data_IF_146477499849
#
_entry.id   IF_146477499849
#
_cell.length_a   1.000
_cell.length_b   1.000
_cell.length_c   1.000
_cell.angle_alpha   90.00
_cell.angle_beta   90.00
_cell.angle_gamma   90.00
#
_symmetry.space_group_name_H-M   'P 1'
#
loop_
_entity.id
_entity.type
_entity.pdbx_description
1 polymer ?
#
# COMPACT_ATOMS: atom_id res chain seq x y z
N UNK A 1 -6.35 20.30 -0.80
CA UNK A 1 -6.46 19.50 0.46
C UNK A 1 -6.23 18.02 0.12
N UNK A 2 -5.31 17.19 0.80
CA UNK A 2 -4.90 15.99 0.14
C UNK A 2 -6.28 15.05 0.24
N UNK A 3 -6.02 13.94 -0.73
CA UNK A 3 -7.38 13.17 -0.54
C UNK A 3 -7.23 12.61 0.50
N UNK A 4 -8.06 12.23 1.71
CA UNK A 4 -8.21 11.39 2.90
C UNK A 4 -8.59 10.20 2.48
N UNK A 5 -7.51 9.12 1.95
CA UNK A 5 -7.76 7.65 1.40
C UNK A 5 -8.29 6.89 3.01
N UNK A 6 -9.49 6.38 2.99
CA UNK A 6 -9.80 5.64 3.99
C UNK A 6 -8.37 4.61 4.07
N UNK A 7 -7.89 4.09 5.30
CA UNK A 7 -7.04 3.02 5.30
C UNK A 7 -8.49 2.05 4.82
N UNK A 8 -9.07 1.57 4.90
CA UNK A 8 -9.91 0.34 4.68
C UNK A 8 -10.23 -0.10 3.08
N UNK A 9 -10.12 1.67 2.35
CA UNK A 9 -9.95 1.72 0.37
C UNK A 9 -9.36 0.25 -0.11
N UNK A 10 -9.86 -0.42 -0.95
CA UNK A 10 -9.28 -1.64 -1.23
C UNK A 10 -7.65 -1.27 -2.13
N UNK A 11 -7.93 0.04 -2.27
CA UNK A 11 -6.15 0.25 -3.17
C UNK A 11 -4.94 0.01 -2.36
N UNK A 12 -5.68 0.36 -1.42
CA UNK A 12 -4.21 0.59 -0.14
C UNK A 12 -4.17 -0.69 0.23
N UNK A 13 -4.72 -1.30 0.70
CA UNK A 13 -4.46 -3.25 0.44
C UNK A 13 -4.24 -3.74 -0.73
N UNK A 14 -4.45 -3.23 -2.06
CA UNK A 14 -4.00 -4.03 -3.35
C UNK A 14 -2.45 -3.68 -3.01
N UNK A 15 -2.54 -2.41 -2.89
CA UNK A 15 -0.65 -1.46 -3.27
C UNK A 15 -0.16 -1.97 -1.71
N UNK A 16 -0.30 -2.56 -0.44
CA UNK A 16 0.55 -2.84 0.10
C UNK A 16 0.64 -4.33 0.11
N UNK A 17 -0.26 -5.33 -0.51
CA UNK A 17 0.29 -6.10 -1.08
C UNK A 17 1.44 -5.96 -1.71
N UNK A 18 1.31 -5.02 -3.42
CA UNK A 18 2.04 -5.29 -4.33
C UNK A 18 3.79 -4.99 -3.85
N UNK A 19 3.55 -3.81 -2.60
CA UNK A 19 4.77 -3.48 -2.29
C UNK A 19 5.37 -4.56 -1.48
N UNK A 20 4.93 -5.74 -0.54
CA UNK A 20 5.52 -7.16 0.46
C UNK A 20 6.14 -7.73 -0.87
N UNK A 21 5.01 -7.97 -2.16
CA UNK A 21 5.43 -9.10 -3.24
C UNK A 21 7.43 -8.67 -4.08
N UNK A 22 6.99 -7.41 -4.31
CA UNK A 22 8.44 -6.37 -4.35
C UNK A 22 9.56 -6.71 -3.40
N UNK A 23 9.14 -6.14 -2.37
CA UNK A 23 10.37 -6.81 -1.13
C UNK A 23 10.65 -8.15 -0.76
N UNK A 24 9.89 -8.97 -1.07
CA UNK A 24 9.69 -10.33 -0.99
C UNK A 24 11.12 -10.69 -2.40
N UNK A 25 10.61 -9.71 -3.76
CA UNK A 25 11.04 -10.53 -4.68
C UNK A 25 12.85 -10.05 -4.68
N UNK A 26 13.04 -9.03 -4.48
CA UNK A 26 14.19 -7.88 -4.39
C UNK A 26 15.26 -8.20 -2.91
N UNK A 27 14.52 -8.59 -1.66
CA UNK A 27 15.18 -8.71 -0.89
C UNK A 27 15.29 -9.92 0.28
N UNK A 28 14.45 -10.82 -0.27
CA UNK A 28 14.05 -12.22 0.38
C UNK A 28 13.23 -11.78 1.73
N UNK A 29 12.50 -10.83 1.65
CA UNK A 29 11.60 -11.01 2.92
C UNK A 29 10.58 -12.14 2.86
N UNK A 30 9.34 -12.19 3.82
CA UNK A 30 8.28 -12.75 3.74
C UNK A 30 7.23 -12.34 2.73
N UNK A 31 6.89 -13.26 2.15
CA UNK A 31 5.48 -12.92 1.03
C UNK A 31 4.29 -12.58 1.76
N UNK A 32 2.97 -11.84 1.37
CA UNK A 32 2.15 -11.08 2.06
C UNK A 32 1.45 -12.28 3.52
N UNK A 33 1.11 -13.46 2.78
CA UNK A 33 0.72 -14.49 3.69
C UNK A 33 1.40 -15.70 4.46
N UNK A 34 3.03 -14.59 4.46
CA UNK A 34 4.03 -15.30 5.34
C UNK A 34 3.74 -13.95 6.86
N UNK A 35 3.25 -13.31 6.52
CA UNK A 35 3.31 -11.78 7.78
C UNK A 35 1.82 -12.05 8.61
N UNK A 36 2.55 -11.99 9.48
CA UNK A 36 1.66 -11.90 11.06
C UNK A 36 0.58 -10.90 10.57
N UNK A 37 -0.46 -11.02 10.93
CA UNK A 37 -1.79 -9.69 10.98
C UNK A 37 -1.13 -8.52 11.44
N UNK A 38 -0.02 -7.93 12.27
CA UNK A 38 -0.02 -7.07 13.22
C UNK A 38 1.33 -6.58 12.23
N UNK A 39 1.96 -7.17 10.78
CA UNK A 39 2.68 -6.37 10.01
C UNK A 39 1.61 -6.28 8.61
N UNK A 40 1.21 -7.14 8.45
CA UNK A 40 -0.40 -6.34 7.20
C UNK A 40 -0.58 -5.58 7.79
N UNK A 41 -1.25 -5.26 8.83
CA UNK A 41 -2.27 -3.73 9.33
C UNK A 41 -1.37 -2.91 9.14
N UNK A 42 0.18 -3.11 9.89
CA UNK A 42 0.87 -1.96 9.67
C UNK A 42 2.10 -1.49 8.43
N UNK A 43 1.64 -2.49 7.42
CA UNK A 43 1.56 -2.10 6.18
C UNK A 43 0.91 -1.12 5.20
N UNK A 44 -0.58 -1.21 5.93
CA UNK A 44 -1.36 -0.34 5.05
C UNK A 44 -1.30 0.99 5.71
N UNK A 45 -0.93 1.64 6.41
CA UNK A 45 -0.59 3.28 6.28
C UNK A 45 0.40 3.75 5.64
N UNK A 46 1.81 3.08 5.44
CA UNK A 46 2.45 3.20 4.62
C UNK A 46 1.93 3.20 2.60
N UNK A 47 1.53 2.22 2.73
CA UNK A 47 0.39 2.36 1.45
C UNK A 47 -0.51 3.02 1.15
N UNK A 48 -0.79 3.92 2.20
CA UNK A 48 -2.09 4.83 1.84
C UNK A 48 -1.27 6.04 1.59
N UNK A 49 -0.33 6.15 2.57
CA UNK A 49 0.31 7.47 1.92
C UNK A 49 1.31 7.60 0.97
N UNK A 50 1.76 6.74 0.41
CA UNK A 50 2.57 6.13 -1.40
C UNK A 50 1.22 6.61 -1.97
N UNK A 51 -0.05 5.83 -2.14
CA UNK A 51 -1.14 6.39 -2.89
C UNK A 51 -1.27 7.56 -2.82
N UNK A 52 -1.69 8.29 -1.90
CA UNK A 52 -2.53 9.71 -1.43
C UNK A 52 -0.88 10.37 -2.04
N UNK A 53 0.19 10.15 -1.92
CA UNK A 53 1.29 10.95 -2.66
C UNK A 53 1.60 10.91 -4.38
N UNK A 54 1.11 10.19 -4.49
CA UNK A 54 1.33 9.33 -6.15
C UNK A 54 -0.21 10.31 -6.41
N UNK A 55 -0.95 10.47 -5.68
CA UNK A 55 -2.32 11.07 -6.66
C UNK A 55 -1.79 12.49 -6.83
N UNK A 56 -1.35 13.42 -5.55
CA UNK A 56 -1.20 14.21 -5.23
C UNK A 56 -0.26 14.78 -6.34
N UNK A 57 0.86 14.03 -6.83
CA UNK A 57 1.57 14.21 -8.01
C UNK A 57 1.31 14.47 -9.06
N UNK A 58 -0.13 13.26 -9.45
CA UNK A 58 -0.82 13.39 -10.77
C UNK A 58 -0.33 12.10 -11.67
N UNK A 59 0.21 11.59 -10.75
CA UNK A 59 0.94 10.16 -11.56
C UNK A 59 -0.36 8.95 -11.40
N UNK A 60 -0.96 9.19 -11.19
CA UNK A 60 -2.70 8.08 -11.00
C UNK A 60 -3.57 9.30 -10.89
N UNK A 61 -4.92 9.16 -11.10
CA UNK A 61 -6.28 9.41 -10.91
C UNK A 61 -6.97 9.28 -9.82
N UNK A 62 -7.50 10.48 -9.21
CA UNK A 62 -8.07 10.36 -7.63
C UNK A 62 -9.05 9.21 -7.85
N UNK A 63 -9.88 9.31 -8.55
CA UNK A 63 -10.55 7.72 -9.22
C UNK A 63 -10.53 7.20 -10.26
N UNK A 64 -10.99 5.81 -10.49
CA UNK A 64 -11.08 5.54 -12.04
C UNK A 64 -12.20 6.31 -12.60
#
# INVERSE_FOLDING_TARGET
MLPQIPLDDPRVLTLAQARQQLAHDCAYLPTWDELTPQEQQDSLAPARNYLEAAINAGLIPTAP
#
